data_IF_562289632802
#
_entry.id   IF_562289632802
#
_cell.length_a   1.000
_cell.length_b   1.000
_cell.length_c   1.000
_cell.angle_alpha   90.00
_cell.angle_beta   90.00
_cell.angle_gamma   90.00
#
_symmetry.space_group_name_H-M   'P 1'
#
loop_
_entity.id
_entity.type
_entity.pdbx_description
1 polymer ?
#
# COMPACT_ATOMS: atom_id res chain seq x y z
N UNK A 1 54.05 42.29 -6.02
CA UNK A 1 53.03 42.03 -5.81
C UNK A 1 52.11 40.31 -5.94
N UNK A 2 51.84 39.93 -4.88
CA UNK A 2 51.32 38.38 -5.66
C UNK A 2 50.03 38.24 -5.19
N UNK A 3 49.04 38.49 -6.42
CA UNK A 3 47.63 38.05 -6.66
C UNK A 3 47.41 37.12 -5.43
N UNK A 4 46.70 37.44 -4.47
CA UNK A 4 45.84 36.60 -3.64
C UNK A 4 44.94 36.22 -4.17
N UNK A 5 45.13 34.63 -4.70
CA UNK A 5 43.88 33.70 -5.12
C UNK A 5 42.99 33.36 -3.77
N UNK A 6 41.83 34.12 -3.64
CA UNK A 6 40.73 33.51 -3.11
C UNK A 6 40.00 32.89 -3.61
N UNK A 7 40.81 31.30 -3.01
CA UNK A 7 39.37 30.20 -3.51
C UNK A 7 38.40 30.31 -2.81
N UNK A 8 37.12 30.89 -3.38
CA UNK A 8 35.86 30.27 -2.71
C UNK A 8 35.53 29.37 -2.66
N UNK A 9 35.80 28.67 -1.25
CA UNK A 9 35.02 26.92 -1.53
C UNK A 9 33.49 27.33 -1.59
N UNK A 10 32.65 27.18 -2.49
CA UNK A 10 31.48 26.77 -2.93
C UNK A 10 30.85 26.00 -2.19
N UNK A 11 30.50 25.86 -0.77
CA UNK A 11 29.66 25.07 0.32
C UNK A 11 28.73 24.78 -0.53
N UNK A 12 28.69 23.71 -1.09
CA UNK A 12 27.94 22.67 -2.06
C UNK A 12 26.97 22.25 -0.68
N UNK A 13 25.80 23.11 0.06
CA UNK A 13 24.90 22.14 0.93
C UNK A 13 24.19 21.00 0.59
N UNK A 14 24.65 19.95 0.43
CA UNK A 14 23.96 18.77 0.33
C UNK A 14 22.55 19.23 1.59
N UNK A 15 21.38 18.93 0.61
CA UNK A 15 20.47 19.41 1.69
C UNK A 15 19.34 17.62 1.52
N UNK A 16 19.58 16.76 2.63
CA UNK A 16 19.16 15.26 2.68
C UNK A 16 17.42 16.15 1.66
N UNK A 17 17.39 14.90 0.96
CA UNK A 17 16.49 15.08 -0.04
C UNK A 17 15.67 14.36 1.06
N UNK A 18 14.66 14.48 1.63
CA UNK A 18 14.02 13.36 2.77
C UNK A 18 13.18 12.65 1.23
N UNK A 19 13.48 11.49 1.56
CA UNK A 19 12.86 10.69 0.49
C UNK A 19 10.73 10.51 0.99
N UNK A 20 10.22 11.01 -0.32
CA UNK A 20 9.15 11.59 -0.24
C UNK A 20 9.02 9.88 0.39
N UNK A 21 8.27 9.15 1.34
CA UNK A 21 7.85 7.93 1.45
C UNK A 21 6.56 7.92 0.42
N UNK A 22 6.78 7.39 -0.36
CA UNK A 22 4.98 7.14 -1.29
C UNK A 22 4.07 7.14 -0.31
N UNK A 23 2.80 7.56 -0.21
CA UNK A 23 1.30 7.37 0.55
C UNK A 23 1.55 5.79 1.04
N UNK A 24 2.11 5.88 2.47
CA UNK A 24 2.56 4.71 2.25
C UNK A 24 1.44 3.69 2.00
N UNK A 25 1.56 2.17 1.53
CA UNK A 25 1.27 0.85 1.69
C UNK A 25 1.13 0.44 3.36
N UNK A 26 0.17 0.87 4.10
CA UNK A 26 0.24 0.40 5.67
C UNK A 26 0.96 -0.87 5.85
N UNK A 27 1.97 -0.79 6.33
CA UNK A 27 2.42 -2.58 6.55
C UNK A 27 1.02 -3.73 6.83
N UNK A 28 -0.31 -3.48 7.21
CA UNK A 28 -0.61 -4.79 6.84
C UNK A 28 -1.41 -4.75 5.69
N UNK A 29 -1.42 -4.04 5.01
CA UNK A 29 -1.96 -3.88 3.33
C UNK A 29 -0.81 -4.53 2.16
N UNK A 30 0.72 -4.29 3.05
CA UNK A 30 1.44 -4.94 2.02
C UNK A 30 1.32 -6.65 1.89
N UNK A 31 1.12 -7.36 2.37
CA UNK A 31 0.80 -8.91 2.62
C UNK A 31 -0.10 -9.03 1.05
N UNK A 32 -1.17 -7.99 0.87
CA UNK A 32 -2.07 -8.18 0.06
C UNK A 32 -1.16 -8.60 -1.46
N UNK A 33 -0.31 -7.47 -1.59
CA UNK A 33 0.61 -7.58 -2.98
C UNK A 33 0.93 -8.41 -3.36
N UNK A 34 1.70 -9.17 -2.69
CA UNK A 34 1.90 -10.47 -3.24
C UNK A 34 1.17 -11.21 -3.98
N UNK A 35 0.11 -10.92 -3.91
CA UNK A 35 -0.99 -11.81 -4.53
C UNK A 35 -2.04 -10.68 -5.62
N UNK A 36 -2.49 -9.77 -4.86
CA UNK A 36 -3.41 -8.31 -5.78
C UNK A 36 -2.62 -7.61 -6.55
N UNK A 37 -1.26 -7.77 -6.32
CA UNK A 37 0.17 -6.54 -7.24
C UNK A 37 0.05 -5.38 -6.11
N UNK A 38 1.00 -4.55 -6.55
CA UNK A 38 1.36 -3.31 -6.32
C UNK A 38 0.16 -2.50 -6.12
N UNK A 39 -0.26 -2.16 -4.79
CA UNK A 39 -1.35 -1.34 -5.06
C UNK A 39 -2.83 -2.02 -5.23
N UNK A 40 -2.58 -3.55 -5.12
CA UNK A 40 -3.57 -3.60 -5.09
C UNK A 40 -4.53 -4.00 -6.76
N UNK A 41 -3.80 -3.56 -8.05
CA UNK A 41 -3.47 -3.50 -9.31
C UNK A 41 -4.22 -4.71 -9.94
N UNK A 42 -3.93 -5.93 -9.14
CA UNK A 42 -4.38 -6.83 -9.91
C UNK A 42 -3.25 -8.09 -10.53
N UNK A 43 -3.39 -9.32 -10.37
CA UNK A 43 -2.04 -9.99 -11.95
C UNK A 43 -2.55 -11.22 -11.62
N UNK A 44 -3.11 -11.18 -13.23
CA UNK A 44 -3.46 -12.76 -14.03
C UNK A 44 -4.95 -12.75 -13.65
N UNK A 45 -5.45 -13.82 -12.98
CA UNK A 45 -6.95 -14.38 -12.71
C UNK A 45 -7.00 -13.86 -10.96
N UNK A 46 -6.00 -12.96 -10.66
CA UNK A 46 -6.37 -12.50 -9.53
C UNK A 46 -6.71 -11.03 -9.27
N UNK A 47 -7.65 -11.17 -8.76
CA UNK A 47 -8.43 -9.61 -9.38
C UNK A 47 -8.07 -8.39 -8.37
N UNK A 48 -8.02 -7.39 -9.54
CA UNK A 48 -7.94 -5.95 -8.59
C UNK A 48 -9.20 -5.60 -7.81
N UNK A 49 -8.10 -4.66 -6.31
CA UNK A 49 -9.06 -4.60 -5.14
C UNK A 49 -8.62 -2.90 -4.92
N UNK A 50 -8.05 -2.31 -6.12
CA UNK A 50 -7.83 -1.17 -5.49
C UNK A 50 -8.96 0.07 -5.88
N UNK A 51 -8.81 0.75 -5.46
CA UNK A 51 -10.57 1.57 -5.21
C UNK A 51 -11.75 0.63 -4.93
N UNK A 52 -11.38 -0.37 -4.84
CA UNK A 52 -12.97 -0.81 -4.54
C UNK A 52 -13.60 -0.12 -3.04
N UNK A 53 -14.72 0.26 -3.30
CA UNK A 53 -16.21 0.25 -2.14
C UNK A 53 -15.72 0.10 -0.71
N UNK A 54 -15.22 1.11 0.06
CA UNK A 54 -15.11 0.71 1.23
C UNK A 54 -16.14 -0.48 1.93
N UNK A 55 -17.47 -0.24 2.03
CA UNK A 55 -18.83 -1.18 2.42
C UNK A 55 -18.75 -2.29 1.62
N UNK A 56 -18.61 -2.56 0.70
CA UNK A 56 -18.69 -3.65 -0.12
C UNK A 56 -17.33 -4.82 -0.25
N UNK A 57 -16.48 -3.86 -0.02
CA UNK A 57 -14.79 -4.52 0.70
C UNK A 57 -15.61 -5.23 1.99
N UNK A 58 -15.45 -4.66 2.96
CA UNK A 58 -15.94 -5.04 4.03
C UNK A 58 -16.74 -6.32 3.79
N UNK A 59 -17.99 -6.12 3.38
CA UNK A 59 -19.08 -7.26 2.93
C UNK A 59 -18.50 -8.54 2.33
N UNK A 60 -17.94 -8.15 1.33
CA UNK A 60 -17.08 -9.44 0.82
C UNK A 60 -16.27 -10.04 1.61
N UNK A 61 -15.29 -9.27 2.27
CA UNK A 61 -14.13 -9.94 3.70
C UNK A 61 -15.14 -10.62 4.71
N UNK A 62 -16.40 -10.45 5.02
CA UNK A 62 -17.67 -11.00 5.57
C UNK A 62 -17.71 -12.38 5.08
N UNK A 63 -18.01 -12.33 3.65
CA UNK A 63 -18.30 -13.40 3.07
C UNK A 63 -17.01 -14.59 2.77
N UNK A 64 -15.89 -13.83 2.60
CA UNK A 64 -14.72 -15.09 2.86
C UNK A 64 -14.87 -15.46 4.03
N UNK A 65 -14.82 -15.10 4.99
CA UNK A 65 -14.25 -15.36 6.44
C UNK A 65 -15.82 -16.19 6.74
N UNK A 66 -16.93 -16.01 6.28
CA UNK A 66 -18.02 -17.36 7.09
C UNK A 66 -18.08 -18.11 6.00
N UNK A 67 -16.79 -18.31 4.45
CA UNK A 67 -17.12 -19.33 3.91
C UNK A 67 -18.23 -19.27 2.56
N UNK A 68 -19.05 -17.92 2.25
CA UNK A 68 -20.39 -17.87 1.75
C UNK A 68 -20.00 -17.52 0.76
N UNK A 69 -18.58 -16.71 -0.10
CA UNK A 69 -18.25 -16.80 -0.86
C UNK A 69 -16.62 -17.34 -2.07
N UNK A 70 -16.95 -18.28 -2.92
CA UNK A 70 -15.87 -19.07 -3.74
C UNK A 70 -14.87 -18.09 -3.46
N UNK A 71 -13.80 -18.84 -3.53
CA UNK A 71 -12.39 -18.21 -3.25
C UNK A 71 -11.48 -20.16 -3.31
N UNK A 72 -10.27 -19.31 -4.10
CA UNK A 72 -9.04 -20.41 -3.90
C UNK A 72 -8.38 -20.49 -2.55
N UNK A 73 -8.14 -18.88 -2.07
CA UNK A 73 -7.68 -18.77 -1.20
C UNK A 73 -8.14 -17.56 -0.35
N UNK A 74 -9.10 -16.66 -0.63
CA UNK A 74 -9.52 -15.43 0.67
C UNK A 74 -10.11 -16.02 1.84
N UNK A 75 -10.73 -17.32 1.32
CA UNK A 75 -11.48 -17.90 2.38
C UNK A 75 -10.63 -18.24 4.03
N UNK A 76 -8.95 -18.63 3.41
CA UNK A 76 -8.21 -19.18 4.50
C UNK A 76 -7.36 -18.18 5.41
N UNK A 77 -7.27 -16.83 4.27
CA UNK A 77 -6.80 -15.19 5.10
C UNK A 77 -7.87 -14.68 5.04
N UNK A 78 -8.83 -14.67 5.16
CA UNK A 78 -10.21 -13.62 5.91
C UNK A 78 -10.15 -13.82 7.02
N UNK A 79 -10.11 -14.76 7.69
CA UNK A 79 -10.09 -14.85 9.26
C UNK A 79 -9.17 -14.89 9.94
N UNK A 80 -7.97 -14.67 9.73
CA UNK A 80 -6.86 -14.31 10.21
C UNK A 80 -6.94 -12.60 10.72
N UNK A 81 -7.91 -11.60 9.83
CA UNK A 81 -8.02 -10.75 10.51
C UNK A 81 -8.92 -10.08 11.01
N UNK A 82 -8.53 -9.06 12.34
CA UNK A 82 -9.51 -8.36 13.11
C UNK A 82 -10.62 -7.13 12.25
N UNK A 83 -11.59 -7.12 12.71
CA UNK A 83 -12.81 -5.98 12.33
C UNK A 83 -11.79 -4.83 12.01
N UNK A 84 -11.21 -4.01 12.99
CA UNK A 84 -10.58 -3.19 12.73
C UNK A 84 -9.44 -2.92 11.44
N UNK A 85 -8.67 -4.19 11.07
CA UNK A 85 -7.71 -4.50 10.53
C UNK A 85 -8.77 -4.60 9.02
N UNK A 86 -9.34 -5.24 8.43
CA UNK A 86 -10.14 -5.16 7.38
C UNK A 86 -10.87 -3.56 7.46
N UNK A 87 -11.35 -2.80 8.44
CA UNK A 87 -11.54 -1.80 8.00
C UNK A 87 -10.62 -0.76 7.77
N UNK A 88 -9.65 -0.80 8.13
CA UNK A 88 -8.27 -0.13 8.07
C UNK A 88 -7.80 -0.22 6.33
N UNK A 89 -7.69 -1.33 5.70
CA UNK A 89 -7.82 -2.33 4.68
C UNK A 89 -8.91 -1.64 3.38
N UNK A 90 -10.18 -1.48 4.01
CA UNK A 90 -11.03 -1.26 3.08
C UNK A 90 -10.80 0.78 2.88
N UNK A 91 -10.27 1.16 4.22
CA UNK A 91 -10.23 2.82 3.54
C UNK A 91 -8.78 2.79 2.24
N UNK A 92 -7.77 1.96 2.62
CA UNK A 92 -6.86 2.37 2.14
C UNK A 92 -7.39 1.80 0.58
N UNK A 93 -7.71 0.72 0.28
CA UNK A 93 -7.71 0.19 -0.94
C UNK A 93 -9.00 1.45 -1.81
N UNK A 94 -9.75 1.82 -0.82
CA UNK A 94 -10.82 2.74 -1.26
C UNK A 94 -10.36 3.80 -1.61
N UNK A 95 -9.33 4.54 -1.10
CA UNK A 95 -8.53 5.46 -1.38
C UNK A 95 -8.10 5.22 -2.68
N UNK A 96 -7.56 4.25 -3.49
CA UNK A 96 -6.99 4.18 -4.48
C UNK A 96 -7.57 3.99 -5.71
N UNK A 97 -7.04 5.26 -6.94
CA UNK A 97 -7.85 5.00 -7.67
C UNK A 97 -7.05 5.34 -8.93
#
# INVERSE_FOLDING_TARGET
MKPSSRFAILAIAMLPVAAVADPQTPPIAQACAGCHGQSGAGMGAIPDIAGYDRDAFIQVWEEFRAGARFATIMTRIAPGYTDEEVAALADYFASLR
#
